data_IF_524031900326
#
_entry.id   IF_524031900326
#
_cell.length_a   1.000
_cell.length_b   1.000
_cell.length_c   1.000
_cell.angle_alpha   90.00
_cell.angle_beta   90.00
_cell.angle_gamma   90.00
#
_symmetry.space_group_name_H-M   'P 1'
#
loop_
_entity.id
_entity.type
_entity.pdbx_description
1 polymer ?
#
# COMPACT_ATOMS: atom_id res chain seq x y z
N UNK A 1 21.12 -19.19 -4.35
CA UNK A 1 20.32 -18.06 -4.54
C UNK A 1 19.92 -17.72 -5.91
N UNK A 2 18.64 -17.81 -6.36
CA UNK A 2 18.25 -17.39 -7.87
C UNK A 2 18.25 -15.90 -7.66
N UNK A 3 19.57 -15.55 -8.04
CA UNK A 3 19.13 -13.86 -8.85
C UNK A 3 17.77 -13.41 -9.08
N UNK A 4 17.34 -12.80 -8.35
CA UNK A 4 16.49 -11.76 -9.03
C UNK A 4 16.43 -11.10 -9.92
N UNK A 5 15.62 -11.07 -10.84
CA UNK A 5 15.60 -10.32 -11.79
C UNK A 5 15.47 -8.88 -11.65
N UNK A 6 16.14 -7.97 -12.37
CA UNK A 6 16.37 -6.22 -12.25
C UNK A 6 14.60 -5.68 -11.97
N UNK A 7 14.03 -6.64 -12.65
CA UNK A 7 12.41 -6.04 -12.64
C UNK A 7 11.78 -6.28 -11.36
N UNK A 8 12.12 -7.33 -10.84
CA UNK A 8 11.52 -8.14 -9.25
C UNK A 8 11.99 -7.60 -8.37
N UNK A 9 13.28 -7.36 -8.38
CA UNK A 9 14.20 -6.09 -7.24
C UNK A 9 13.16 -4.64 -7.56
N UNK A 10 13.00 -4.12 -8.05
CA UNK A 10 12.27 -2.86 -8.34
C UNK A 10 10.82 -2.90 -7.67
N UNK A 11 9.97 -4.50 -7.85
CA UNK A 11 8.80 -4.27 -7.68
C UNK A 11 9.20 -4.62 -5.79
N UNK A 12 9.68 -5.58 -5.38
CA UNK A 12 9.92 -5.75 -3.99
C UNK A 12 10.14 -4.40 -3.32
N UNK A 13 10.82 -3.62 -3.91
CA UNK A 13 11.07 -2.09 -3.00
C UNK A 13 10.54 -1.66 -2.86
N UNK A 14 9.36 -0.97 -3.91
CA UNK A 14 8.41 -0.46 -4.24
C UNK A 14 7.29 -1.01 -3.17
N UNK A 15 7.03 -2.32 -3.25
CA UNK A 15 6.15 -2.93 -1.81
C UNK A 15 6.30 -2.89 -0.72
N UNK A 16 7.95 -3.27 -0.58
CA UNK A 16 8.14 -2.86 1.00
C UNK A 16 8.51 -1.60 1.36
N UNK A 17 8.58 -0.75 0.60
CA UNK A 17 8.58 0.63 1.10
C UNK A 17 7.12 1.71 1.33
N UNK A 18 6.18 0.89 0.76
CA UNK A 18 4.62 1.26 0.67
C UNK A 18 4.06 0.51 1.73
N UNK A 19 4.46 -0.70 2.01
CA UNK A 19 3.92 -1.44 3.49
C UNK A 19 4.07 -0.88 5.10
N UNK A 20 5.05 -0.11 4.99
CA UNK A 20 5.57 0.50 6.28
C UNK A 20 4.52 1.94 6.48
N UNK A 21 4.25 2.11 5.68
CA UNK A 21 3.43 3.80 5.66
C UNK A 21 1.71 3.58 5.66
N UNK A 22 1.01 2.53 4.59
CA UNK A 22 0.18 1.21 5.19
C UNK A 22 -0.09 0.95 6.62
N UNK A 23 1.05 0.44 6.99
CA UNK A 23 0.71 -0.10 8.31
C UNK A 23 0.40 1.05 9.53
N UNK A 24 1.13 2.15 9.80
CA UNK A 24 0.91 3.34 10.37
C UNK A 24 -0.56 3.29 10.45
N UNK A 25 -0.93 3.67 8.98
CA UNK A 25 -1.80 4.62 8.33
C UNK A 25 -3.12 3.36 9.09
N UNK A 26 -2.84 2.58 9.27
CA UNK A 26 -3.67 1.02 9.39
C UNK A 26 -4.34 1.84 10.92
N UNK A 27 -3.42 1.78 11.79
CA UNK A 27 -3.46 1.97 13.08
C UNK A 27 -3.90 3.47 13.54
N UNK A 28 -4.40 4.07 12.81
CA UNK A 28 -4.98 5.52 12.55
C UNK A 28 -5.95 5.80 11.12
N UNK A 29 -6.44 4.33 11.35
CA UNK A 29 -7.87 4.33 10.28
C UNK A 29 -9.31 5.37 10.00
N UNK A 30 -9.89 5.43 11.67
CA UNK A 30 -10.40 6.63 11.88
C UNK A 30 -10.10 8.22 11.16
N UNK A 31 -9.02 8.13 11.62
CA UNK A 31 -8.51 9.43 10.58
C UNK A 31 -7.97 9.67 9.56
N UNK A 32 -8.31 8.24 8.42
CA UNK A 32 -7.85 8.75 7.16
C UNK A 32 -9.49 9.16 6.23
N UNK A 33 -9.14 10.31 5.19
CA UNK A 33 -10.13 10.57 4.45
C UNK A 33 -10.38 9.40 3.29
N UNK A 34 -11.32 9.12 3.17
CA UNK A 34 -12.58 8.10 2.68
C UNK A 34 -13.48 8.45 1.71
N UNK A 35 -13.66 7.96 0.47
CA UNK A 35 -14.57 8.87 -0.44
C UNK A 35 -14.75 7.40 -0.73
N UNK A 36 -16.28 7.28 -1.40
CA UNK A 36 -17.02 5.70 -2.13
C UNK A 36 -16.76 6.28 -3.47
N UNK A 37 -16.05 4.81 -4.28
CA UNK A 37 -16.19 4.75 -5.67
C UNK A 37 -17.81 3.96 -5.98
N UNK A 38 -17.71 3.40 -5.22
CA UNK A 38 -19.14 2.48 -5.78
C UNK A 38 -19.90 1.71 -4.51
N UNK A 39 -20.98 1.04 -4.79
CA UNK A 39 -21.74 0.27 -3.74
C UNK A 39 -20.20 -0.92 -2.92
N UNK A 40 -20.36 -0.84 -1.76
CA UNK A 40 -18.89 -1.52 -0.69
C UNK A 40 -18.01 -1.05 -1.47
N UNK A 41 -17.11 -0.38 -2.48
CA UNK A 41 -16.32 0.34 -2.89
C UNK A 41 -15.62 1.46 -2.18
N UNK A 42 -14.79 1.37 -1.49
CA UNK A 42 -14.36 2.72 -0.85
C UNK A 42 -12.55 2.86 -1.05
N UNK A 43 -12.03 4.11 -1.15
CA UNK A 43 -10.70 4.34 -1.47
C UNK A 43 -10.41 5.46 -0.14
N UNK A 44 -9.07 5.63 0.09
CA UNK A 44 -8.53 6.26 1.13
C UNK A 44 -7.44 6.99 0.53
N UNK A 45 -7.05 8.34 0.99
CA UNK A 45 -5.81 8.59 0.13
C UNK A 45 -4.40 8.25 1.37
N UNK A 46 -3.63 7.50 1.18
CA UNK A 46 -2.10 7.18 1.29
C UNK A 46 -1.39 8.41 1.87
#
# INVERSE_FOLDING_TARGET
MALKSALINVMVNAATKTARRMMRDFGEVEQLQVSKKGPADFVSTT
#
